data_IF_883707016661
#
_entry.id   IF_883707016661
#
_cell.length_a   1.000
_cell.length_b   1.000
_cell.length_c   1.000
_cell.angle_alpha   90.00
_cell.angle_beta   90.00
_cell.angle_gamma   90.00
#
_symmetry.space_group_name_H-M   'P 1'
#
loop_
_entity.id
_entity.type
_entity.pdbx_description
1 polymer ?
#
# COMPACT_ATOMS: atom_id res chain seq x y z
N UNK A 1 9.41 -23.69 -0.69
CA UNK A 1 8.29 -23.56 -0.32
C UNK A 1 8.40 -22.08 0.26
N UNK A 2 8.44 -20.58 -1.04
CA UNK A 2 8.54 -19.61 -0.57
C UNK A 2 7.11 -19.17 0.09
N UNK A 3 7.41 -19.10 1.91
CA UNK A 3 6.48 -18.80 2.20
C UNK A 3 6.51 -16.84 2.44
N UNK A 4 5.68 -15.94 0.85
CA UNK A 4 5.85 -15.18 0.53
C UNK A 4 5.26 -14.16 1.82
N UNK A 5 6.27 -13.44 2.73
CA UNK A 5 5.70 -13.23 3.77
C UNK A 5 4.54 -11.80 3.55
N UNK A 6 3.49 -12.10 4.28
CA UNK A 6 2.52 -11.12 3.76
C UNK A 6 2.87 -9.96 4.81
N UNK A 7 2.55 -8.02 4.35
CA UNK A 7 2.90 -6.77 5.58
C UNK A 7 1.97 -6.94 6.46
N UNK A 8 0.72 -8.07 6.52
CA UNK A 8 -0.10 -8.00 7.63
C UNK A 8 0.88 -8.76 9.02
N UNK A 9 1.85 -10.13 8.06
CA UNK A 9 2.19 -11.07 8.79
C UNK A 9 3.84 -10.73 9.70
N UNK A 10 3.97 -9.10 9.17
CA UNK A 10 5.55 -8.80 9.43
C UNK A 10 5.30 -7.91 10.72
N UNK A 11 6.43 -8.37 11.79
CA UNK A 11 6.53 -7.45 13.12
C UNK A 11 6.99 -5.93 12.95
N UNK A 12 7.06 -5.05 13.51
CA UNK A 12 7.84 -3.72 13.29
C UNK A 12 8.99 -3.63 12.80
N UNK A 13 10.17 -5.30 13.90
CA UNK A 13 11.20 -4.85 13.33
C UNK A 13 11.71 -5.92 11.90
N UNK A 14 10.66 -6.57 11.32
CA UNK A 14 10.91 -7.09 10.13
C UNK A 14 10.81 -6.09 9.12
N UNK A 15 9.39 -4.79 9.21
CA UNK A 15 9.75 -3.61 8.66
C UNK A 15 10.31 -2.60 8.33
N UNK A 16 10.92 -2.82 9.25
CA UNK A 16 12.62 -1.71 9.61
C UNK A 16 13.42 -2.89 8.79
N UNK A 17 14.16 -4.20 8.94
CA UNK A 17 14.78 -4.73 8.21
C UNK A 17 14.43 -4.28 6.36
N UNK A 18 13.41 -4.83 6.28
CA UNK A 18 12.65 -4.53 4.78
C UNK A 18 13.24 -3.30 4.31
N UNK A 19 13.33 -2.26 5.06
CA UNK A 19 13.44 -1.27 3.73
C UNK A 19 14.96 -0.99 3.78
N UNK A 20 15.63 -1.33 4.94
CA UNK A 20 17.56 -1.77 4.30
C UNK A 20 17.58 -2.78 3.40
N UNK A 21 16.59 -3.73 3.47
CA UNK A 21 17.12 -4.75 2.54
C UNK A 21 16.40 -4.38 1.28
N UNK A 22 15.40 -3.16 1.14
CA UNK A 22 15.42 -3.19 -0.04
C UNK A 22 15.31 -1.98 -0.65
N UNK A 23 16.27 -1.05 -0.17
CA UNK A 23 16.99 -0.23 -0.71
C UNK A 23 18.48 -0.66 -1.30
N UNK A 24 19.06 -1.96 -0.40
CA UNK A 24 20.31 -2.52 -1.13
C UNK A 24 19.98 -3.74 -2.44
N UNK A 25 18.66 -4.09 -2.29
CA UNK A 25 18.29 -5.22 -3.25
C UNK A 25 17.22 -4.84 -4.26
N UNK A 26 16.45 -3.30 -3.69
CA UNK A 26 15.21 -3.59 -4.86
C UNK A 26 13.86 -3.97 -4.63
N UNK A 27 13.06 -3.81 -4.30
CA UNK A 27 11.56 -4.27 -4.08
C UNK A 27 11.01 -4.19 -5.43
N UNK A 28 10.01 -4.80 -5.95
CA UNK A 28 8.81 -5.09 -7.15
C UNK A 28 9.75 -3.77 -8.29
N UNK A 29 11.17 -4.23 -8.65
CA UNK A 29 11.74 -3.24 -9.61
C UNK A 29 11.71 -2.28 -9.11
N UNK A 30 11.94 -1.58 -7.90
CA UNK A 30 12.32 0.39 -7.91
C UNK A 30 13.09 -0.05 -6.81
N UNK A 31 14.16 0.56 -7.86
CA UNK A 31 15.93 1.33 -7.09
C UNK A 31 14.73 2.33 -5.78
N UNK A 32 15.31 2.12 -4.52
CA UNK A 32 15.10 2.96 -3.32
C UNK A 32 16.23 3.66 -3.10
N UNK A 33 17.70 3.19 -3.92
CA UNK A 33 18.82 4.42 -3.27
C UNK A 33 18.60 5.37 -4.12
N UNK A 34 18.69 6.07 -2.54
CA UNK A 34 18.79 7.41 -2.89
C UNK A 34 20.28 8.50 -2.82
N UNK A 35 21.14 7.19 -2.45
CA UNK A 35 22.65 8.13 -2.27
C UNK A 35 23.09 8.41 -3.54
N UNK A 36 23.39 8.13 -4.41
CA UNK A 36 23.23 9.05 -5.74
C UNK A 36 22.71 10.42 -5.90
N UNK A 37 21.15 10.61 -5.86
CA UNK A 37 20.84 11.70 -5.61
C UNK A 37 21.10 12.68 -4.89
N UNK A 38 21.94 12.36 -3.56
CA UNK A 38 22.46 13.13 -2.75
C UNK A 38 23.79 13.53 -3.20
N UNK A 39 24.35 12.76 -3.26
CA UNK A 39 26.11 12.94 -3.60
C UNK A 39 25.53 14.20 -5.01
N UNK A 40 24.79 13.92 -5.87
CA UNK A 40 24.49 14.67 -7.20
C UNK A 40 24.03 16.77 -6.84
N UNK A 41 23.27 16.42 -5.43
CA UNK A 41 22.83 17.20 -5.22
C UNK A 41 23.87 18.03 -4.41
N UNK A 42 24.78 17.24 -3.63
CA UNK A 42 25.91 17.92 -2.55
C UNK A 42 27.08 18.73 -3.60
N UNK A 43 27.37 17.77 -4.82
CA UNK A 43 28.11 18.18 -5.42
C UNK A 43 27.81 19.25 -6.68
N UNK A 44 26.84 19.84 -6.62
CA UNK A 44 26.06 21.01 -7.77
C UNK A 44 26.55 21.85 -6.67
N UNK A 45 26.10 22.13 -5.40
CA UNK A 45 26.12 23.25 -4.57
C UNK A 45 27.87 23.47 -4.25
N UNK A 46 28.54 22.21 -4.28
CA UNK A 46 30.25 22.42 -4.20
C UNK A 46 30.60 23.24 -5.03
N UNK A 47 30.09 23.03 -6.05
CA UNK A 47 30.46 23.49 -7.74
C UNK A 47 29.93 25.53 -7.55
N UNK A 48 29.05 25.62 -7.24
CA UNK A 48 28.55 26.72 -6.90
C UNK A 48 29.58 27.57 -5.81
N UNK A 49 30.08 27.23 -4.86
CA UNK A 49 30.33 27.64 -3.84
C UNK A 49 31.91 28.06 -4.22
N UNK A 50 32.90 26.70 -4.77
CA UNK A 50 33.74 27.36 -5.32
C UNK A 50 33.63 27.78 -7.11
N UNK A 51 32.82 28.28 -7.29
CA UNK A 51 32.63 29.32 -8.29
C UNK A 51 32.80 31.33 -8.16
N UNK A 52 31.83 31.00 -6.57
CA UNK A 52 31.79 31.86 -6.42
C UNK A 52 33.21 32.17 -5.44
N UNK A 53 33.82 31.52 -4.45
CA UNK A 53 34.86 32.12 -3.58
C UNK A 53 36.04 31.31 -3.87
N UNK A 54 36.69 30.62 -5.74
CA UNK A 54 37.56 30.24 -5.96
C UNK A 54 37.80 28.87 -5.10
N UNK A 55 38.51 27.91 -6.38
CA UNK A 55 38.32 26.37 -6.51
C UNK A 55 39.17 26.14 -5.80
N UNK A 56 40.51 26.69 -5.51
CA UNK A 56 41.74 26.49 -4.53
C UNK A 56 41.74 26.91 -3.15
N UNK A 57 40.92 27.95 -3.13
CA UNK A 57 40.83 28.52 -1.95
C UNK A 57 39.91 27.38 -0.78
N UNK A 58 38.63 26.94 -1.28
CA UNK A 58 37.60 26.58 -0.71
C UNK A 58 37.40 24.61 -0.93
N UNK A 59 37.98 23.89 -1.96
CA UNK A 59 37.71 22.57 -2.53
C UNK A 59 38.38 22.17 -1.07
N UNK A 60 39.68 22.34 -0.73
CA UNK A 60 40.21 21.59 1.06
C UNK A 60 39.07 21.67 2.31
N UNK A 61 38.49 22.53 2.41
CA UNK A 61 37.64 22.77 3.48
C UNK A 61 36.14 22.28 2.95
N UNK A 62 35.45 22.37 1.55
CA UNK A 62 34.45 21.22 0.99
C UNK A 62 34.74 19.47 1.81
N UNK A 63 35.84 19.75 1.09
CA UNK A 63 36.40 17.89 1.77
C UNK A 63 36.55 17.52 2.86
N UNK A 64 37.42 18.32 3.64
CA UNK A 64 37.23 17.88 4.72
C UNK A 64 35.98 18.13 6.10
N UNK A 65 34.75 18.84 4.90
CA UNK A 65 33.76 18.98 5.84
C UNK A 65 32.82 17.64 5.44
N UNK A 66 32.88 16.99 4.79
CA UNK A 66 32.37 15.21 4.71
C UNK A 66 32.43 14.40 5.60
N UNK A 67 31.55 13.76 6.16
CA UNK A 67 31.66 13.42 7.34
C UNK A 67 31.38 11.53 7.16
N UNK A 68 32.23 10.51 7.65
CA UNK A 68 32.10 9.30 6.67
C UNK A 68 33.36 8.79 7.58
N UNK A 69 33.63 7.41 8.08
CA UNK A 69 35.47 6.91 8.34
C UNK A 69 35.90 6.42 7.19
N UNK A 70 35.10 6.51 6.28
CA UNK A 70 36.00 5.88 4.47
C UNK A 70 35.60 6.72 3.22
N UNK A 71 35.73 8.04 3.70
CA UNK A 71 36.31 8.93 2.51
C UNK A 71 37.20 9.01 2.01
N UNK A 72 37.32 8.03 0.58
CA UNK A 72 38.87 8.22 -0.12
C UNK A 72 39.08 8.91 -1.07
N UNK A 73 40.22 9.48 -1.60
CA UNK A 73 40.79 10.66 -2.65
C UNK A 73 41.49 12.00 -1.58
N UNK A 74 41.94 12.78 -2.83
CA UNK A 74 42.18 13.73 -1.86
C UNK A 74 41.28 15.03 -2.50
N UNK A 75 40.13 14.80 -3.19
CA UNK A 75 39.40 16.22 -3.60
C UNK A 75 37.57 15.29 -3.19
N UNK A 76 37.11 16.46 -2.93
CA UNK A 76 35.75 16.02 -2.64
C UNK A 76 34.87 15.33 -4.25
N UNK A 77 35.73 15.83 -5.31
CA UNK A 77 35.14 15.30 -6.53
C UNK A 77 35.50 13.67 -6.71
N UNK A 78 36.81 13.17 -6.45
CA UNK A 78 37.02 11.96 -5.82
C UNK A 78 36.49 11.41 -4.93
N UNK A 79 36.16 11.80 -4.25
CA UNK A 79 35.32 11.49 -3.02
C UNK A 79 33.62 10.88 -3.41
N UNK A 80 33.55 11.56 -4.64
CA UNK A 80 32.11 11.73 -5.23
C UNK A 80 31.86 10.16 -6.19
N UNK A 81 33.55 10.54 -7.14
CA UNK A 81 33.55 9.16 -8.26
C UNK A 81 33.06 7.64 -8.10
N UNK A 82 33.55 7.55 -6.79
CA UNK A 82 33.37 6.06 -6.18
C UNK A 82 32.48 6.13 -5.48
N UNK A 83 30.93 6.05 -5.77
CA UNK A 83 29.45 5.60 -5.39
C UNK A 83 30.26 4.72 -4.25
N UNK A 84 30.48 4.79 -3.18
CA UNK A 84 30.08 3.54 -1.81
C UNK A 84 28.95 4.09 -1.09
N UNK A 85 27.59 3.70 -0.87
CA UNK A 85 26.79 4.03 -0.20
C UNK A 85 27.26 4.26 1.39
N UNK A 86 28.11 3.15 1.58
CA UNK A 86 28.58 3.54 2.99
C UNK A 86 28.60 4.95 3.45
N UNK A 87 28.91 6.02 2.31
CA UNK A 87 29.43 7.51 2.19
C UNK A 87 28.37 8.41 3.00
N UNK A 88 26.98 7.96 2.28
CA UNK A 88 25.85 9.31 2.72
C UNK A 88 25.16 8.59 3.90
N UNK A 89 25.49 6.75 3.92
CA UNK A 89 24.86 6.49 5.39
C UNK A 89 25.03 6.90 6.64
N UNK A 90 25.69 7.84 6.83
CA UNK A 90 25.99 8.52 8.17
C UNK A 90 25.67 10.11 8.21
N UNK A 91 25.53 10.85 6.77
CA UNK A 91 24.58 11.78 6.73
C UNK A 91 23.23 11.54 7.09
N UNK A 92 22.73 13.25 7.66
CA UNK A 92 21.33 13.28 8.50
C UNK A 92 20.61 13.57 7.58
N UNK A 93 20.99 14.10 6.13
CA UNK A 93 19.96 13.77 4.67
C UNK A 93 19.52 12.30 5.04
N UNK A 94 20.62 11.50 4.70
CA UNK A 94 20.34 10.06 4.27
C UNK A 94 19.51 9.54 5.60
N UNK A 95 19.51 9.62 6.64
CA UNK A 95 19.06 9.04 7.97
C UNK A 95 17.57 9.63 7.72
N UNK A 96 17.32 10.89 7.47
CA UNK A 96 15.97 11.83 7.31
C UNK A 96 15.26 10.74 6.37
N UNK A 97 15.59 10.84 5.26
CA UNK A 97 15.04 9.60 4.29
C UNK A 97 14.92 8.17 4.49
N UNK A 98 15.50 7.63 5.32
CA UNK A 98 15.67 6.74 5.69
C UNK A 98 14.18 6.15 7.02
N UNK A 99 14.33 7.10 7.49
CA UNK A 99 13.17 7.50 8.77
C UNK A 99 11.64 8.17 7.58
N UNK A 100 11.89 8.45 6.33
CA UNK A 100 10.44 8.88 5.85
C UNK A 100 10.73 7.33 4.93
N UNK A 101 11.46 6.93 4.92
CA UNK A 101 11.11 5.44 3.80
C UNK A 101 10.29 4.56 4.71
N UNK A 102 11.06 4.05 6.13
CA UNK A 102 10.18 3.54 7.28
C UNK A 102 9.38 3.31 7.26
N UNK A 103 8.70 5.18 7.93
CA UNK A 103 7.31 5.42 8.06
C UNK A 103 6.97 5.15 6.88
N UNK A 104 6.80 5.88 5.32
CA UNK A 104 5.86 6.23 4.45
C UNK A 104 5.83 5.07 3.92
N UNK A 105 6.83 4.00 3.68
CA UNK A 105 6.35 2.55 3.16
C UNK A 105 5.51 1.37 4.17
N UNK A 106 6.80 1.45 5.04
CA UNK A 106 6.05 0.20 5.71
C UNK A 106 5.03 0.80 7.18
N UNK A 107 5.16 1.80 7.28
CA UNK A 107 4.28 2.29 8.54
C UNK A 107 4.39 2.80 10.40
N UNK A 108 5.75 2.19 10.06
CA UNK A 108 6.33 2.00 11.51
C UNK A 108 7.48 3.14 11.68
N UNK A 109 7.80 3.06 13.26
CA UNK A 109 8.54 4.12 13.48
C UNK A 109 10.32 3.65 13.46
N UNK A 110 11.33 4.43 13.72
CA UNK A 110 12.85 3.44 14.30
C UNK A 110 12.54 3.39 15.64
N UNK A 111 13.62 1.89 15.97
CA UNK A 111 12.87 1.38 16.86
C UNK A 111 13.74 2.00 18.06
N UNK A 112 14.30 3.31 18.36
CA UNK A 112 14.85 4.00 19.00
C UNK A 112 13.82 5.24 19.59
N UNK A 113 12.82 4.74 18.89
CA UNK A 113 11.35 6.34 19.23
C UNK A 113 11.00 5.42 20.23
N UNK A 114 10.17 6.00 21.37
CA UNK A 114 9.38 5.66 22.44
C UNK A 114 7.62 5.55 21.96
N UNK A 115 6.93 4.12 22.70
CA UNK A 115 6.30 4.51 21.82
C UNK A 115 5.48 6.33 22.21
N UNK A 116 5.50 6.45 23.37
CA UNK A 116 4.68 7.74 23.91
C UNK A 116 5.13 8.68 22.73
N UNK A 117 5.87 8.74 22.40
CA UNK A 117 6.90 10.24 21.36
C UNK A 117 6.60 9.99 19.89
N UNK A 118 5.93 8.65 19.45
CA UNK A 118 6.05 8.39 18.26
C UNK A 118 5.15 9.87 17.35
N UNK A 119 3.63 10.20 17.62
CA UNK A 119 3.19 10.68 17.19
C UNK A 119 3.56 12.06 17.03
N UNK A 120 4.26 12.71 17.89
CA UNK A 120 4.91 13.69 18.17
C UNK A 120 6.52 13.61 17.46
N UNK A 121 6.83 12.93 17.09
CA UNK A 121 8.27 12.17 16.16
C UNK A 121 7.49 12.31 14.51
N UNK A 122 6.18 11.43 14.29
CA UNK A 122 5.46 11.82 12.89
C UNK A 122 5.56 13.28 12.68
N UNK A 123 4.97 14.26 13.24
CA UNK A 123 4.70 15.29 12.78
C UNK A 123 6.30 16.53 12.94
N UNK A 124 7.39 15.85 13.46
CA UNK A 124 8.63 16.49 13.16
C UNK A 124 9.48 16.00 12.15
N UNK A 125 8.99 14.96 12.10
CA UNK A 125 9.32 14.11 10.26
C UNK A 125 8.76 14.82 9.33
N UNK A 126 7.41 14.76 9.61
CA UNK A 126 6.87 15.62 7.99
C UNK A 126 7.03 17.09 8.08
N UNK A 127 7.56 18.04 8.72
CA UNK A 127 7.63 19.43 8.96
C UNK A 127 9.12 19.38 8.62
N UNK A 128 9.98 18.48 8.96
CA UNK A 128 11.24 17.94 8.30
C UNK A 128 11.51 18.21 7.37
N UNK A 129 10.83 16.81 6.19
CA UNK A 129 10.61 16.56 5.02
C UNK A 129 10.27 17.69 3.78
N UNK A 130 9.17 19.01 4.75
CA UNK A 130 9.00 19.91 3.76
C UNK A 130 9.77 20.76 3.49
N UNK A 131 10.66 21.19 5.15
CA UNK A 131 11.93 22.17 4.79
C UNK A 131 12.71 21.48 3.95
N UNK A 132 13.24 20.13 3.94
CA UNK A 132 14.13 19.30 3.74
C UNK A 132 13.68 19.43 1.91
N UNK A 133 12.77 19.43 1.48
CA UNK A 133 12.13 19.85 -0.44
C UNK A 133 12.31 21.11 -0.47
N UNK A 134 11.93 21.96 0.24
CA UNK A 134 11.84 23.47 0.13
C UNK A 134 13.31 23.92 -0.09
N UNK A 135 14.19 23.79 0.44
CA UNK A 135 15.92 23.96 0.67
C UNK A 135 16.86 23.08 -0.14
N UNK A 136 16.79 21.86 -0.56
CA UNK A 136 17.71 20.72 -1.02
C UNK A 136 17.34 20.72 -2.48
N UNK A 137 15.93 20.84 -2.94
CA UNK A 137 14.64 21.13 -3.98
C UNK A 137 15.39 19.74 -5.19
N UNK A 138 15.22 18.64 -4.65
CA UNK A 138 15.49 17.23 -5.08
C UNK A 138 14.53 16.96 -5.71
N UNK A 139 14.82 16.55 -7.12
CA UNK A 139 14.13 16.23 -8.63
C UNK A 139 12.73 16.02 -8.76
N UNK A 140 11.94 16.24 -9.34
CA UNK A 140 10.55 15.85 -9.05
C UNK A 140 9.77 14.08 -9.37
N UNK A 141 10.76 13.79 -10.44
CA UNK A 141 10.60 12.42 -10.70
C UNK A 141 11.59 11.30 -9.75
N UNK A 142 12.98 11.78 -9.37
CA UNK A 142 14.07 11.04 -8.98
C UNK A 142 13.34 10.17 -7.30
N UNK A 143 13.96 9.68 -6.82
CA UNK A 143 13.76 8.76 -5.86
C UNK A 143 13.64 9.69 -4.38
N UNK A 144 14.32 10.02 -4.12
CA UNK A 144 14.62 11.46 -2.58
C UNK A 144 12.71 12.13 -2.68
N UNK A 145 12.49 12.55 -3.89
CA UNK A 145 10.80 12.99 -3.89
C UNK A 145 9.77 12.62 -3.70
N UNK A 146 10.08 10.97 -3.83
CA UNK A 146 9.29 9.51 -3.97
C UNK A 146 9.39 9.08 -2.45
N UNK A 147 10.56 9.03 -1.98
CA UNK A 147 10.31 8.79 -0.40
C UNK A 147 9.20 9.70 0.24
N UNK A 148 10.02 10.93 0.27
CA UNK A 148 9.19 12.50 0.95
C UNK A 148 7.86 12.08 0.84
N UNK A 149 7.39 11.88 -0.74
CA UNK A 149 6.13 11.91 -0.77
C UNK A 149 5.20 10.59 -0.10
N UNK A 150 5.88 9.41 -0.25
CA UNK A 150 4.88 8.42 0.52
C UNK A 150 5.06 8.92 1.92
N UNK A 151 5.80 9.65 2.34
CA UNK A 151 6.05 9.27 4.13
C UNK A 151 5.04 10.79 4.67
N UNK A 152 4.96 11.70 3.76
CA UNK A 152 3.66 12.69 3.48
C UNK A 152 2.27 12.08 3.14
N UNK A 153 1.87 11.30 2.31
CA UNK A 153 0.75 10.32 1.61
C UNK A 153 0.24 9.95 2.72
N UNK A 154 1.41 9.32 3.49
CA UNK A 154 1.12 8.15 5.22
C UNK A 154 1.14 8.77 6.12
N UNK A 155 1.21 10.27 6.22
CA UNK A 155 0.97 10.94 7.34
C UNK A 155 -0.97 11.40 6.63
N UNK A 156 -1.34 12.05 5.93
CA UNK A 156 -2.19 12.37 5.65
C UNK A 156 -3.46 11.08 5.96
N UNK A 157 -2.91 9.83 5.28
CA UNK A 157 -3.98 8.42 5.48
C UNK A 157 -3.72 8.61 7.21
N UNK A 158 -2.98 8.26 8.00
CA UNK A 158 -2.75 8.18 9.22
C UNK A 158 -3.65 9.16 10.36
N UNK A 159 -3.40 10.52 10.08
CA UNK A 159 -4.32 11.69 10.52
C UNK A 159 -5.42 11.61 10.10
N UNK A 160 -5.77 10.99 8.53
CA UNK A 160 -7.29 11.59 8.00
C UNK A 160 -7.13 12.43 7.46
N UNK A 161 -6.54 13.36 7.14
CA UNK A 161 -6.34 15.33 7.10
C UNK A 161 -5.29 15.10 6.07
N UNK A 162 -5.81 15.90 4.92
CA UNK A 162 -5.00 16.34 4.06
C UNK A 162 -5.40 15.31 2.81
N UNK A 163 -4.27 15.31 1.35
CA UNK A 163 -4.54 14.70 0.19
C UNK A 163 -2.93 13.97 0.00
N UNK A 164 -3.15 12.78 -1.06
CA UNK A 164 -2.47 11.65 -1.15
C UNK A 164 -2.39 12.13 -2.97
N UNK A 165 -0.71 11.78 -2.71
CA UNK A 165 -0.46 11.92 -4.51
C UNK A 165 -0.84 10.26 -4.79
N UNK A 166 -1.16 10.46 -5.80
CA UNK A 166 -1.37 9.34 -7.13
C UNK A 166 -0.51 8.20 -7.21
N UNK A 167 0.87 8.74 -7.16
CA UNK A 167 2.49 7.74 -7.16
C UNK A 167 2.25 7.04 -5.83
N UNK A 168 2.24 7.68 -4.84
CA UNK A 168 2.03 6.93 -3.64
C UNK A 168 1.01 6.23 -3.70
N UNK A 169 -0.32 6.57 -3.57
CA UNK A 169 -1.05 5.72 -3.78
C UNK A 169 -1.06 4.51 -4.91
N UNK A 170 -0.22 4.55 -6.19
CA UNK A 170 0.16 3.06 -6.56
C UNK A 170 1.03 2.68 -5.92
N UNK A 171 1.96 2.91 -5.28
CA UNK A 171 2.73 2.28 -4.65
C UNK A 171 2.14 1.44 -3.29
N UNK A 172 1.09 2.17 -2.75
CA UNK A 172 0.65 1.54 -1.26
C UNK A 172 -0.13 0.37 -2.01
N UNK A 173 -0.91 0.84 -3.19
CA UNK A 173 -2.03 -0.01 -3.62
C UNK A 173 -1.28 -1.62 -4.49
N UNK A 174 -0.04 -1.36 -4.97
CA UNK A 174 0.50 -2.52 -5.53
C UNK A 174 -0.17 -2.64 -6.82
N UNK A 175 0.10 -1.27 -7.77
CA UNK A 175 -0.82 -0.81 -9.15
C UNK A 175 0.44 0.30 -9.28
N UNK A 176 -0.05 0.37 -11.21
CA UNK A 176 0.95 1.63 -11.40
C UNK A 176 -0.03 2.74 -11.41
N UNK A 177 0.82 4.15 -11.35
CA UNK A 177 -0.23 5.52 -11.29
C UNK A 177 -1.05 5.20 -12.50
N UNK A 178 -0.88 5.14 -13.68
CA UNK A 178 -2.13 4.63 -14.58
C UNK A 178 -3.32 3.84 -14.17
N UNK A 179 -3.07 2.55 -13.29
CA UNK A 179 -4.60 2.33 -12.84
C UNK A 179 -5.01 3.09 -11.91
N UNK A 180 -4.28 3.31 -11.03
CA UNK A 180 -4.72 5.10 -10.42
C UNK A 180 -5.84 5.88 -11.48
N UNK A 181 -5.18 6.29 -12.42
CA UNK A 181 -5.87 7.54 -13.08
C UNK A 181 -7.01 6.28 -13.60
N UNK A 182 -6.90 5.47 -14.50
CA UNK A 182 -8.05 4.74 -14.78
C UNK A 182 -9.29 4.56 -14.21
N UNK A 183 -8.77 4.45 -12.90
CA UNK A 183 -9.54 4.14 -11.73
C UNK A 183 -10.58 5.45 -11.59
N UNK A 184 -9.88 6.51 -11.31
CA UNK A 184 -10.64 8.15 -11.08
C UNK A 184 -11.17 8.66 -12.11
N UNK A 185 -11.04 8.14 -13.37
CA UNK A 185 -12.10 8.13 -15.04
C UNK A 185 -13.40 7.57 -14.64
N UNK A 186 -13.36 6.39 -13.73
CA UNK A 186 -14.71 6.02 -13.45
C UNK A 186 -15.76 6.69 -12.38
N UNK A 187 -16.87 6.66 -12.63
CA UNK A 187 -18.11 7.47 -11.22
C UNK A 187 -18.01 6.71 -10.64
N UNK A 188 -17.80 5.62 -10.49
CA UNK A 188 -17.93 4.33 -9.01
C UNK A 188 -16.49 4.01 -8.56
N UNK A 189 -15.54 5.08 -8.25
CA UNK A 189 -14.12 4.69 -8.17
C UNK A 189 -13.47 4.62 -6.83
N UNK A 190 -14.73 5.37 -5.97
CA UNK A 190 -14.53 5.01 -4.19
C UNK A 190 -12.89 5.69 -3.65
N UNK A 191 -12.37 6.40 -5.28
CA UNK A 191 -11.70 7.92 -4.68
C UNK A 191 -11.96 9.01 -4.68
N UNK A 192 -12.08 10.02 -4.26
CA UNK A 192 -13.01 11.44 -3.72
C UNK A 192 -11.46 12.14 -4.83
N UNK A 193 -11.33 12.79 -5.59
CA UNK A 193 -10.41 13.39 -6.48
C UNK A 193 -10.28 15.02 -5.51
N UNK A 194 -9.21 15.25 -5.71
CA UNK A 194 -9.11 16.89 -5.10
C UNK A 194 -7.83 17.39 -6.04
N UNK A 195 -7.90 18.81 -7.27
CA UNK A 195 -7.28 18.66 -8.01
C UNK A 195 -6.18 17.21 -9.18
N UNK A 196 -4.89 17.34 -8.68
CA UNK A 196 -4.15 15.77 -8.70
C UNK A 196 -4.42 15.15 -8.12
N UNK A 197 -4.48 15.13 -6.66
CA UNK A 197 -4.69 14.18 -5.44
C UNK A 197 -6.00 13.57 -5.56
N UNK A 198 -6.12 12.41 -4.35
CA UNK A 198 -7.06 12.74 -3.55
C UNK A 198 -7.13 13.03 -2.50
N UNK A 199 -8.47 12.99 -1.37
CA UNK A 199 -8.84 12.91 -0.12
C UNK A 199 -7.77 11.66 0.51
N UNK A 200 -7.35 11.75 1.57
CA UNK A 200 -6.84 10.88 2.70
C UNK A 200 -8.11 9.77 3.45
N UNK A 201 -9.16 10.15 3.45
CA UNK A 201 -10.03 9.43 3.64
C UNK A 201 -10.50 8.26 2.61
N UNK A 202 -11.06 8.90 1.33
CA UNK A 202 -11.31 8.21 0.17
C UNK A 202 -9.63 7.06 0.06
N UNK A 203 -8.64 7.28 0.06
CA UNK A 203 -7.17 6.79 0.17
C UNK A 203 -7.59 5.62 0.83
N UNK A 204 -7.61 6.18 2.43
CA UNK A 204 -7.94 4.90 3.12
C UNK A 204 -8.54 3.71 3.39
N UNK A 205 -9.79 4.39 2.61
CA UNK A 205 -11.32 3.50 2.17
C UNK A 205 -10.69 2.33 1.09
N UNK A 206 -9.69 3.04 0.19
CA UNK A 206 -9.32 2.31 -0.94
C UNK A 206 -8.13 1.60 -0.73
N UNK A 207 -7.54 1.53 0.09
CA UNK A 207 -6.02 1.17 0.66
C UNK A 207 -6.60 -0.24 1.71
N UNK A 208 -7.89 -0.20 2.08
CA UNK A 208 -8.21 -0.74 3.43
C UNK A 208 -8.63 -2.50 2.62
N UNK A 209 -7.62 -3.58 2.92
CA UNK A 209 -7.49 -5.02 3.09
C UNK A 209 -6.81 -5.41 1.72
N UNK A 210 -5.97 -4.24 1.05
CA UNK A 210 -4.95 -4.66 -0.04
C UNK A 210 -3.88 -5.70 0.81
N UNK A 211 -3.34 -6.53 0.57
CA UNK A 211 -2.62 -7.35 0.60
C UNK A 211 -1.28 -6.22 0.24
N UNK A 212 -0.64 -5.79 -0.58
CA UNK A 212 0.23 -4.72 -0.96
C UNK A 212 0.63 -3.79 -0.02
N UNK A 213 -0.21 -3.49 0.86
CA UNK A 213 -0.63 -2.22 2.06
C UNK A 213 0.08 -2.70 3.24
N UNK A 214 1.01 -1.86 3.28
CA UNK A 214 1.21 -2.04 5.07
C UNK A 214 0.44 -0.96 5.94
N UNK A 215 -0.14 -1.52 6.45
CA UNK A 215 -0.75 -0.50 7.15
C UNK A 215 -0.07 -0.07 8.23
N UNK A 216 -0.53 0.96 8.43
CA UNK A 216 0.48 1.67 10.12
C UNK A 216 0.13 0.48 11.09
N UNK A 217 1.40 0.48 11.69
CA UNK A 217 1.19 -0.19 13.32
C UNK A 217 2.33 0.70 14.49
N UNK A 218 2.69 1.93 14.12
CA UNK A 218 3.31 2.52 14.79
C UNK A 218 2.81 3.19 15.98
N UNK A 219 1.12 2.97 16.33
CA UNK A 219 0.81 3.46 17.15
C UNK A 219 0.92 1.90 18.50
N UNK A 220 1.11 0.85 17.78
CA UNK A 220 1.18 -0.47 18.52
C UNK A 220 2.64 -0.66 18.84
N UNK A 221 2.60 -1.40 20.59
CA UNK A 221 4.01 -2.17 21.21
C UNK A 221 4.55 -2.51 19.89
N UNK A 222 6.25 -2.39 19.55
CA UNK A 222 6.66 -3.43 18.70
C UNK A 222 6.69 -4.82 18.99
N UNK A 223 6.19 -5.15 20.55
CA UNK A 223 6.00 -6.90 20.93
C UNK A 223 4.65 -7.07 20.82
N UNK A 224 4.03 -6.33 20.15
CA UNK A 224 2.46 -6.53 19.64
C UNK A 224 2.88 -7.78 18.61
N UNK A 225 1.86 -9.00 18.69
CA UNK A 225 2.22 -9.53 17.42
C UNK A 225 1.50 -8.98 16.61
N UNK A 226 1.88 -9.14 14.95
CA UNK A 226 0.66 -8.99 13.96
C UNK A 226 -0.56 -9.85 13.91
N UNK A 227 -1.60 -8.73 14.46
CA UNK A 227 -2.49 -9.56 14.21
C UNK A 227 -3.34 -9.28 13.03
N UNK A 228 -3.22 -10.75 11.97
CA UNK A 228 -3.84 -10.25 10.57
C UNK A 228 -5.09 -9.65 11.00
N UNK A 229 -5.53 -8.65 9.99
CA UNK A 229 -6.80 -7.93 10.02
C UNK A 229 -8.07 -9.07 9.87
N UNK A 230 -8.23 -9.22 11.69
CA UNK A 230 -9.84 -10.87 11.17
C UNK A 230 -10.54 -9.27 10.21
N UNK A 231 -10.83 -10.52 9.12
CA UNK A 231 -11.79 -9.64 8.11
C UNK A 231 -13.04 -9.58 8.54
N UNK A 232 -13.00 -8.08 8.55
CA UNK A 232 -14.14 -7.18 8.65
C UNK A 232 -15.11 -7.87 8.24
N UNK A 233 -15.79 -8.79 9.46
CA UNK A 233 -17.71 -9.20 9.31
C UNK A 233 -18.65 -8.45 9.68
N UNK A 234 -18.05 -6.64 9.43
CA UNK A 234 -19.09 -5.95 10.05
C UNK A 234 -20.39 -5.95 8.56
N UNK A 235 -20.39 -6.59 7.74
CA UNK A 235 -20.78 -6.99 6.31
C UNK A 235 -21.21 -8.10 6.17
N UNK A 236 -22.82 -8.48 6.05
CA UNK A 236 -22.96 -9.78 6.52
C UNK A 236 -22.77 -10.82 5.18
N UNK A 237 -22.24 -11.77 5.58
CA UNK A 237 -21.65 -12.71 4.19
C UNK A 237 -22.99 -13.59 4.17
N UNK A 238 -22.89 -14.20 3.22
CA UNK A 238 -23.66 -15.42 2.77
C UNK A 238 -22.92 -16.44 2.23
N UNK A 239 -23.25 -17.97 2.29
CA UNK A 239 -22.66 -19.05 1.50
C UNK A 239 -23.69 -19.12 0.32
N UNK A 240 -23.86 -19.34 -0.41
CA UNK A 240 -24.51 -19.63 -1.53
C UNK A 240 -24.48 -21.10 -2.54
N UNK A 241 -25.08 -21.76 -2.53
CA UNK A 241 -24.32 -23.20 -3.21
C UNK A 241 -23.74 -22.58 -4.63
N UNK A 242 -23.00 -23.17 -4.89
CA UNK A 242 -22.45 -23.18 -6.61
C UNK A 242 -22.18 -24.18 -7.10
N UNK A 243 -22.62 -24.47 -8.16
CA UNK A 243 -22.43 -25.82 -9.49
C UNK A 243 -21.26 -26.25 -10.21
N UNK A 244 -21.34 -27.55 -10.80
CA UNK A 244 -19.83 -27.36 -11.26
C UNK A 244 -19.50 -26.64 -12.54
N UNK A 245 -20.31 -25.81 -13.06
CA UNK A 245 -20.58 -25.16 -14.23
C UNK A 245 -20.32 -23.34 -13.80
N UNK A 246 -19.74 -23.09 -12.60
CA UNK A 246 -19.50 -22.04 -11.91
C UNK A 246 -20.76 -21.17 -12.04
N UNK A 247 -21.88 -21.76 -12.14
CA UNK A 247 -23.57 -21.42 -11.86
C UNK A 247 -23.45 -21.04 -10.37
N UNK A 248 -24.03 -19.93 -9.82
CA UNK A 248 -24.70 -19.99 -8.51
C UNK A 248 -26.00 -19.61 -8.18
N UNK A 249 -26.48 -19.60 -6.55
CA UNK A 249 -27.25 -19.85 -6.74
C UNK A 249 -27.93 -17.92 -5.91
N UNK A 250 -28.63 -17.43 -6.60
CA UNK A 250 -28.62 -15.61 -6.14
C UNK A 250 -30.20 -15.14 -6.79
N UNK A 251 -30.59 -13.79 -6.19
CA UNK A 251 -31.82 -13.44 -5.78
C UNK A 251 -32.75 -13.75 -7.55
N UNK A 252 -31.81 -12.81 -8.91
CA UNK A 252 -32.42 -12.83 -10.05
C UNK A 252 -32.80 -14.65 -9.96
N UNK A 253 -32.70 -15.51 -9.55
CA UNK A 253 -33.52 -16.84 -10.13
C UNK A 253 -34.45 -16.63 -9.50
N UNK A 254 -35.56 -15.75 -9.14
CA UNK A 254 -37.25 -16.45 -8.42
C UNK A 254 -38.13 -15.86 -10.24
N UNK A 255 -38.96 -16.46 -9.95
CA UNK A 255 -40.21 -16.70 -10.59
C UNK A 255 -41.50 -16.22 -10.00
N UNK A 256 -41.88 -14.74 -10.57
CA UNK A 256 -42.88 -14.31 -9.42
C UNK A 256 -42.80 -14.71 -7.95
N UNK A 257 -41.45 -14.20 -7.49
CA UNK A 257 -40.90 -14.22 -5.92
C UNK A 257 -40.50 -15.03 -5.37
N UNK A 258 -40.95 -16.18 -6.42
CA UNK A 258 -40.52 -17.66 -5.79
C UNK A 258 -39.32 -18.52 -6.42
N UNK A 259 -38.35 -19.64 -5.60
CA UNK A 259 -37.41 -19.98 -5.99
C UNK A 259 -37.87 -21.64 -5.69
N UNK A 260 -37.97 -22.30 -7.01
CA UNK A 260 -37.95 -23.68 -6.70
C UNK A 260 -37.10 -24.72 -6.48
N UNK A 261 -36.50 -25.40 -5.57
CA UNK A 261 -35.48 -25.56 -4.95
C UNK A 261 -35.81 -26.94 -4.66
N UNK A 262 -34.73 -28.27 -4.53
CA UNK A 262 -35.32 -29.63 -4.29
C UNK A 262 -34.48 -30.31 -5.45
N UNK A 263 -34.52 -31.49 -5.39
CA UNK A 263 -34.48 -32.52 -6.56
C UNK A 263 -35.68 -33.32 -7.40
N UNK A 264 -35.13 -33.42 -8.64
CA UNK A 264 -36.56 -33.67 -9.36
C UNK A 264 -37.29 -34.37 -8.96
N UNK A 265 -38.98 -34.12 -8.95
CA UNK A 265 -40.01 -35.12 -8.23
C UNK A 265 -39.88 -34.66 -6.43
N UNK A 266 -39.40 -33.87 -6.46
CA UNK A 266 -39.18 -33.13 -4.62
C UNK A 266 -38.88 -31.89 -4.67
N UNK A 267 -39.69 -31.20 -5.54
CA UNK A 267 -39.43 -29.93 -5.42
C UNK A 267 -40.39 -28.63 -5.02
N UNK A 268 -39.56 -27.66 -3.98
CA UNK A 268 -40.53 -27.03 -3.57
C UNK A 268 -40.77 -25.74 -3.84
N UNK A 269 -41.79 -24.91 -3.81
CA UNK A 269 -41.52 -23.55 -4.00
C UNK A 269 -42.00 -22.53 -2.97
N UNK A 270 -40.16 -21.76 -2.66
CA UNK A 270 -39.79 -21.24 -1.44
C UNK A 270 -40.25 -19.76 -1.90
N UNK A 271 -40.97 -18.74 -1.25
CA UNK A 271 -41.02 -17.10 -1.33
C UNK A 271 -40.05 -16.68 -0.56
N UNK A 272 -38.99 -15.77 -1.18
CA UNK A 272 -37.81 -14.69 -0.59
C UNK A 272 -36.93 -15.61 -0.70
N UNK A 273 -35.55 -14.96 -1.07
CA UNK A 273 -34.11 -15.18 -1.12
C UNK A 273 -33.73 -15.76 -0.12
N UNK A 274 -34.07 -15.49 1.20
CA UNK A 274 -33.40 -15.81 1.98
C UNK A 274 -33.98 -17.27 2.79
N UNK A 275 -35.04 -17.46 2.92
CA UNK A 275 -35.31 -18.70 2.90
C UNK A 275 -35.72 -19.68 2.12
N UNK A 276 -35.30 -19.22 0.71
CA UNK A 276 -34.93 -20.40 0.08
C UNK A 276 -33.81 -20.75 0.29
N UNK A 277 -32.43 -19.68 0.52
CA UNK A 277 -30.62 -20.16 0.47
C UNK A 277 -30.78 -20.77 1.81
N UNK A 278 -31.69 -20.48 2.99
CA UNK A 278 -31.81 -21.41 3.87
C UNK A 278 -32.39 -22.36 3.96
N UNK A 279 -33.14 -23.12 3.12
CA UNK A 279 -33.97 -24.25 3.13
C UNK A 279 -32.65 -25.26 2.41
N UNK A 280 -32.10 -24.58 1.26
CA UNK A 280 -30.78 -25.34 0.44
C UNK A 280 -29.67 -25.66 1.32
N UNK A 281 -29.70 -24.92 2.31
CA UNK A 281 -28.34 -24.97 3.47
C UNK A 281 -28.74 -25.80 4.08
N UNK A 282 -29.59 -26.88 4.44
CA UNK A 282 -30.02 -27.66 5.21
C UNK A 282 -30.35 -29.53 4.68
N UNK A 283 -29.93 -29.05 3.17
CA UNK A 283 -30.41 -30.00 2.07
C UNK A 283 -28.67 -31.05 2.28
N UNK A 284 -28.95 -32.00 2.21
CA UNK A 284 -27.70 -33.21 1.76
C UNK A 284 -27.19 -33.09 0.51
N UNK A 285 -27.54 -32.54 -0.51
CA UNK A 285 -27.28 -31.76 -1.98
C UNK A 285 -27.96 -30.68 -2.46
N UNK A 286 -27.55 -29.33 -2.08
CA UNK A 286 -29.02 -28.41 -2.47
C UNK A 286 -28.55 -28.27 -4.32
N UNK A 287 -29.96 -28.23 -4.56
CA UNK A 287 -30.24 -28.68 -5.83
C UNK A 287 -31.39 -26.94 -5.88
N UNK A 288 -31.59 -26.43 -7.10
CA UNK A 288 -32.26 -25.51 -7.28
C UNK A 288 -32.47 -25.24 -8.72
N UNK A 289 -33.63 -24.39 -9.69
CA UNK A 289 -33.71 -23.92 -11.17
C UNK A 289 -33.33 -22.99 -11.51
N UNK A 290 -32.46 -22.78 -12.14
CA UNK A 290 -31.74 -21.53 -12.77
C UNK A 290 -32.12 -22.25 -14.78
N UNK A 291 -31.89 -20.87 -15.25
CA UNK A 291 -32.27 -20.50 -16.99
C UNK A 291 -30.63 -20.97 -17.22
N UNK A 292 -30.77 -22.25 -18.44
CA UNK A 292 -29.46 -22.46 -19.07
C UNK A 292 -29.13 -21.72 -20.51
N UNK A 293 -27.98 -21.78 -21.33
CA UNK A 293 -28.11 -20.65 -22.01
C UNK A 293 -28.48 -20.62 -23.18
N UNK A 294 -29.77 -21.66 -23.26
CA UNK A 294 -30.56 -21.68 -24.58
C UNK A 294 -31.64 -21.07 -23.34
N UNK A 295 -31.91 -20.70 -22.25
CA UNK A 295 -33.11 -19.93 -21.43
C UNK A 295 -34.12 -20.88 -21.01
N UNK A 296 -33.72 -22.23 -21.09
CA UNK A 296 -34.63 -22.94 -20.43
C UNK A 296 -34.43 -23.70 -18.97
N UNK A 297 -35.01 -23.65 -18.33
CA UNK A 297 -34.95 -24.14 -16.85
C UNK A 297 -34.78 -25.33 -16.49
N UNK A 298 -33.67 -25.72 -16.17
CA UNK A 298 -33.73 -26.60 -15.55
C UNK A 298 -32.74 -27.09 -13.90
N UNK A 299 -33.04 -27.98 -13.55
CA UNK A 299 -32.28 -28.27 -12.16
C UNK A 299 -30.87 -28.49 -11.98
N UNK A 300 -30.64 -28.00 -11.36
CA UNK A 300 -28.65 -28.12 -11.22
C UNK A 300 -28.53 -28.29 -9.40
N UNK A 301 -27.51 -29.28 -9.76
CA UNK A 301 -26.79 -29.81 -8.20
C UNK A 301 -25.56 -29.01 -7.58
N UNK A 302 -25.43 -28.29 -6.26
CA UNK A 302 -24.35 -27.58 -5.88
C UNK A 302 -23.31 -28.51 -5.79
N UNK A 303 -22.14 -28.38 -6.19
CA UNK A 303 -21.04 -28.89 -5.74
C UNK A 303 -20.08 -28.54 -5.07
N UNK A 304 -20.19 -27.43 -4.60
CA UNK A 304 -19.40 -26.12 -3.27
C UNK A 304 -19.73 -25.08 -3.19
N UNK A 305 -19.88 -24.34 -2.40
CA UNK A 305 -20.28 -23.15 -1.67
C UNK A 305 -19.44 -22.04 -1.78
N UNK A 306 -19.75 -21.27 -2.45
CA UNK A 306 -19.26 -19.78 -2.93
C UNK A 306 -19.95 -18.73 -1.45
N UNK A 307 -18.60 -18.12 -0.92
CA UNK A 307 -18.81 -16.79 0.07
C UNK A 307 -18.90 -15.63 -0.57
N UNK A 308 -20.14 -15.30 -0.85
CA UNK A 308 -19.94 -13.77 -1.12
C UNK A 308 -20.50 -13.02 -0.26
N UNK A 309 -20.48 -11.62 -0.38
CA UNK A 309 -20.80 -10.17 0.42
C UNK A 309 -22.49 -10.21 0.21
N UNK A 310 -23.49 -9.92 1.50
CA UNK A 310 -24.77 -10.00 0.46
C UNK A 310 -25.18 -8.48 -0.22
N UNK A 311 -24.35 -7.43 -0.04
CA UNK A 311 -23.79 -6.30 -0.89
C UNK A 311 -24.16 -6.81 -2.29
N UNK A 312 -23.41 -7.65 -2.61
CA UNK A 312 -22.76 -8.14 -3.70
C UNK A 312 -23.73 -8.78 -4.74
N UNK A 313 -24.95 -9.22 -3.98
CA UNK A 313 -25.58 -10.66 -4.30
C UNK A 313 -26.91 -9.82 -4.47
N UNK A 314 -27.11 -8.54 -4.32
CA UNK A 314 -28.31 -7.52 -4.35
C UNK A 314 -28.33 -6.64 -5.41
N UNK A 315 -27.05 -6.36 -5.95
CA UNK A 315 -26.50 -5.32 -7.01
C UNK A 315 -26.68 -6.43 -8.61
N UNK A 316 -27.25 -7.58 -8.58
CA UNK A 316 -27.38 -8.39 -10.05
C UNK A 316 -28.96 -8.56 -10.10
#
# INVERSE_FOLDING_TARGET
MNTTVLPETMTAEDRRQAWFHNELTGYQSANWDYGDELLELLAERFKVIELLLGKSNVAPHLFAALPGPDIEGNTWEEAFETYLPSVTLSWDGAKLLDNAGIYGLYGVTPAAIALTERAAWIEDLATRLEQFRTLVKPEPQRVTTRIINLALSRRAIDSAEGEVDLVSLAIFGGVTEGRIRNILSSSDSGLEKVGQQVTAPSAAAWLKGRKDFFASIWQQPDEAEPEAPSPDFSDDVVFVPLAADGSYFHPGLARSGKFTIGGKGEEVQIEGFDSALAALQKMATPRWRRPNENENWGIVSGRDWKRIERRHLMAN
#
